data_IF_195188115839
#
_entry.id   IF_195188115839
#
_cell.length_a   1.000
_cell.length_b   1.000
_cell.length_c   1.000
_cell.angle_alpha   90.00
_cell.angle_beta   90.00
_cell.angle_gamma   90.00
#
_symmetry.space_group_name_H-M   'P 1'
#
loop_
_entity.id
_entity.type
_entity.pdbx_description
1 polymer ?
#
# COMPACT_ATOMS: atom_id res chain seq x y z
N UNK A 1 8.77 14.00 19.84
CA UNK A 1 7.10 13.24 19.39
C UNK A 1 7.03 13.42 17.93
N UNK A 2 7.58 11.88 17.30
CA UNK A 2 7.65 12.29 15.85
C UNK A 2 6.09 12.60 14.82
N UNK A 3 6.59 13.84 14.31
CA UNK A 3 5.66 13.98 13.44
C UNK A 3 4.91 13.04 12.34
N UNK A 4 3.67 12.56 12.89
CA UNK A 4 2.92 11.30 12.24
C UNK A 4 1.94 12.69 10.95
N UNK A 5 2.80 13.67 10.43
CA UNK A 5 1.88 14.31 9.11
C UNK A 5 2.50 13.62 8.60
N UNK A 6 1.43 13.58 7.43
CA UNK A 6 0.96 13.25 5.75
C UNK A 6 1.90 14.27 5.42
N UNK A 7 2.51 14.14 4.19
CA UNK A 7 3.17 14.93 3.54
C UNK A 7 1.88 15.78 2.95
N UNK A 8 1.80 17.04 2.56
CA UNK A 8 0.64 17.65 1.58
C UNK A 8 -0.15 17.29 0.58
N UNK A 9 0.46 16.36 0.02
CA UNK A 9 -0.05 15.52 -1.75
C UNK A 9 -0.60 14.19 -1.02
N UNK A 10 -0.43 13.40 0.15
CA UNK A 10 -0.74 12.47 0.70
C UNK A 10 -1.54 12.34 1.66
N UNK A 11 -2.17 14.33 2.20
CA UNK A 11 -3.03 14.35 3.13
C UNK A 11 -3.86 14.88 2.01
N UNK A 12 -4.11 15.40 0.75
CA UNK A 12 -4.83 16.05 0.40
C UNK A 12 -5.27 14.74 -0.61
N UNK A 13 -4.59 13.79 -0.59
CA UNK A 13 -5.32 12.18 -1.34
C UNK A 13 -6.18 11.72 -0.35
N UNK A 14 -5.97 11.55 0.93
CA UNK A 14 -6.37 11.24 2.13
C UNK A 14 -7.74 11.75 2.21
N UNK A 15 -7.99 13.10 2.55
CA UNK A 15 -8.85 14.08 2.53
C UNK A 15 -10.14 13.77 1.17
N UNK A 16 -9.16 13.92 -0.28
CA UNK A 16 -9.98 13.70 -1.04
C UNK A 16 -10.82 12.23 -1.48
N UNK A 17 -10.18 11.40 -0.68
CA UNK A 17 -10.50 9.87 -0.95
C UNK A 17 -10.12 9.68 -2.86
N UNK A 18 -9.38 10.25 -2.90
CA UNK A 18 -9.26 10.22 -4.80
C UNK A 18 -8.14 8.61 -4.82
N UNK A 19 -8.37 8.31 -6.06
CA UNK A 19 -7.71 7.22 -6.48
C UNK A 19 -6.45 6.65 -5.95
N UNK A 20 -5.89 7.66 -5.14
CA UNK A 20 -4.43 6.83 -4.65
C UNK A 20 -4.33 6.42 -3.53
N UNK A 21 -5.63 7.14 -2.59
CA UNK A 21 -6.05 7.12 -1.39
C UNK A 21 -6.66 6.03 -1.53
N UNK A 22 -7.70 5.63 -2.53
CA UNK A 22 -8.19 4.09 -2.17
C UNK A 22 -7.24 3.18 -2.69
N UNK A 23 -6.45 3.28 -3.95
CA UNK A 23 -5.53 2.21 -4.01
C UNK A 23 -4.85 1.77 -2.53
N UNK A 24 -4.09 2.86 -2.16
CA UNK A 24 -3.06 2.65 -0.81
C UNK A 24 -4.23 1.65 0.50
N UNK A 25 -5.73 2.23 0.79
CA UNK A 25 -5.88 1.71 2.05
C UNK A 25 -6.70 0.44 1.51
N UNK A 26 -6.85 -0.11 -0.12
CA UNK A 26 -7.32 -1.39 -0.37
C UNK A 26 -5.83 -2.36 -0.23
N UNK A 27 -4.63 -1.92 -0.15
CA UNK A 27 -3.11 -2.92 0.29
C UNK A 27 -3.36 -2.61 1.75
N UNK A 28 -3.91 -1.70 2.55
CA UNK A 28 -3.95 -1.99 3.86
C UNK A 28 -4.45 -3.06 4.64
N UNK A 29 -6.06 -3.27 3.65
CA UNK A 29 -7.42 -3.80 4.04
C UNK A 29 -7.45 -5.25 3.24
N UNK A 30 -6.28 -5.10 2.75
CA UNK A 30 -6.32 -6.55 2.04
C UNK A 30 -7.47 -6.69 0.67
N UNK A 31 -7.60 -5.94 0.39
CA UNK A 31 -8.88 -5.72 -0.51
C UNK A 31 -8.40 -5.55 -1.84
N UNK A 32 -7.67 -4.97 -2.30
CA UNK A 32 -6.79 -5.11 -3.81
C UNK A 32 -8.41 -5.40 -5.01
N UNK A 33 -8.43 -6.87 -4.82
CA UNK A 33 -9.29 -7.44 -6.03
C UNK A 33 -10.81 -6.95 -6.01
N UNK A 34 -11.28 -6.62 -4.86
CA UNK A 34 -12.38 -5.97 -4.45
C UNK A 34 -12.53 -4.54 -5.60
N UNK A 35 -11.65 -3.89 -5.38
CA UNK A 35 -11.11 -2.30 -5.81
C UNK A 35 -11.32 -2.87 -7.31
N UNK A 36 -10.77 -3.76 -7.80
CA UNK A 36 -10.70 -3.86 -9.12
C UNK A 36 -11.61 -4.24 -10.35
N UNK A 37 -12.60 -4.89 -9.12
CA UNK A 37 -13.90 -5.18 -9.82
C UNK A 37 -15.37 -3.81 -9.62
N UNK A 38 -14.75 -2.70 -8.97
CA UNK A 38 -15.49 -1.66 -8.89
C UNK A 38 -15.12 -0.75 -9.81
N UNK A 39 -13.88 -1.28 -10.43
CA UNK A 39 -13.28 -0.07 -11.71
C UNK A 39 -13.35 -0.46 -12.81
N UNK A 40 -14.06 0.18 -13.98
CA UNK A 40 -13.97 -0.33 -15.06
C UNK A 40 -12.64 -0.21 -16.13
N UNK A 41 -11.96 -0.21 -15.77
CA UNK A 41 -10.61 -0.31 -16.31
C UNK A 41 -9.54 -1.54 -15.71
N UNK A 42 -9.95 -2.83 -15.26
CA UNK A 42 -9.74 -3.37 -13.97
C UNK A 42 -8.28 -4.56 -13.64
N UNK A 43 -7.07 -3.95 -14.84
CA UNK A 43 -6.01 -3.95 -14.78
C UNK A 43 -5.07 -3.39 -14.37
N UNK A 44 -4.54 -3.13 -12.82
CA UNK A 44 -4.00 -1.85 -12.60
C UNK A 44 -2.70 -3.21 -11.46
N UNK A 45 -1.52 -2.81 -12.36
CA UNK A 45 -0.31 -3.25 -11.15
C UNK A 45 -0.15 -2.42 -9.87
N UNK A 46 0.54 -3.14 -9.02
CA UNK A 46 0.23 -2.64 -7.68
C UNK A 46 1.78 -1.74 -7.94
N UNK A 47 2.26 -0.62 -7.25
CA UNK A 47 3.30 0.34 -7.57
C UNK A 47 4.17 0.44 -6.26
N UNK A 48 5.20 0.99 -5.95
CA UNK A 48 5.73 1.40 -5.07
C UNK A 48 4.92 2.74 -4.39
N UNK A 49 4.75 3.46 -4.96
CA UNK A 49 3.90 4.67 -4.56
C UNK A 49 3.02 4.28 -4.11
N UNK A 50 2.13 3.23 -4.39
CA UNK A 50 0.68 2.73 -3.48
C UNK A 50 1.05 2.39 -1.88
N UNK A 51 2.52 1.08 -2.20
CA UNK A 51 2.98 1.04 -0.74
C UNK A 51 3.33 1.91 -0.16
N UNK A 52 3.95 3.14 -0.42
CA UNK A 52 4.46 4.36 0.07
C UNK A 52 3.37 5.09 0.80
N UNK A 53 2.85 4.66 0.34
CA UNK A 53 1.40 5.71 0.62
C UNK A 53 1.05 4.88 1.84
N UNK A 54 0.62 3.32 1.33
CA UNK A 54 -0.50 2.25 2.59
C UNK A 54 1.00 2.53 3.68
N UNK A 55 2.00 2.72 3.65
CA UNK A 55 2.76 2.58 4.99
C UNK A 55 2.80 4.42 5.59
N UNK A 56 2.69 5.37 4.88
CA UNK A 56 2.31 6.76 5.35
C UNK A 56 1.21 6.38 6.47
N UNK A 57 0.49 5.81 5.86
CA UNK A 57 -1.24 5.67 6.27
C UNK A 57 -1.28 5.22 7.66
N UNK A 58 -0.75 3.76 7.71
CA UNK A 58 -0.35 3.00 8.61
C UNK A 58 0.48 3.54 9.89
N UNK A 59 1.67 4.71 9.94
CA UNK A 59 2.17 5.24 10.74
C UNK A 59 0.92 6.22 11.60
N UNK A 60 0.57 6.95 10.40
CA UNK A 60 -0.58 7.55 10.65
C UNK A 60 -1.27 7.29 11.53
N UNK A 61 -2.18 6.08 11.84
CA UNK A 61 -3.30 5.26 12.15
C UNK A 61 -4.58 5.71 11.12
N UNK A 62 -4.28 6.09 10.04
CA UNK A 62 -5.80 6.75 9.80
C UNK A 62 -6.74 5.79 9.04
N UNK A 63 -6.16 4.44 8.88
CA UNK A 63 -6.72 3.51 8.16
C UNK A 63 -7.21 1.90 9.09
N UNK A 64 -8.53 1.73 9.14
CA UNK A 64 -8.63 0.28 9.71
C UNK A 64 -10.08 -0.40 9.43
N UNK A 65 -9.81 -1.67 9.18
CA UNK A 65 -8.98 -2.47 9.77
C UNK A 65 -7.66 -2.86 9.31
N UNK A 66 -6.53 -2.92 9.78
CA UNK A 66 -5.26 -3.40 9.05
C UNK A 66 -5.30 -4.54 9.53
N UNK A 67 -5.14 -5.72 7.89
CA UNK A 67 -4.98 -7.05 7.60
C UNK A 67 -3.57 -7.13 7.07
N UNK A 68 -2.74 -5.80 6.45
CA UNK A 68 -1.57 -5.86 5.57
C UNK A 68 -0.58 -4.86 6.19
N UNK A 69 0.84 -5.19 6.67
CA UNK A 69 1.78 -3.97 7.36
C UNK A 69 2.97 -4.21 5.92
N UNK A 70 4.11 -3.49 6.57
CA UNK A 70 5.61 -3.58 5.62
C UNK A 70 6.65 -3.59 6.82
N UNK A 71 6.15 -3.97 8.30
CA UNK A 71 7.16 -3.70 9.00
C UNK A 71 8.22 -4.58 9.44
N UNK A 72 8.12 -5.96 9.36
CA UNK A 72 8.54 -6.91 9.17
C UNK A 72 8.92 -7.65 7.47
N UNK A 73 9.69 -8.37 7.48
CA UNK A 73 10.01 -9.34 6.55
C UNK A 73 8.92 -10.48 6.24
N UNK A 74 8.07 -11.12 7.16
CA UNK A 74 7.01 -11.61 7.23
C UNK A 74 6.15 -10.64 6.71
N UNK A 75 5.62 -10.14 7.21
CA UNK A 75 5.04 -9.18 6.19
C UNK A 75 4.78 -8.76 4.92
N UNK A 76 6.17 -8.32 4.58
CA UNK A 76 6.69 -8.35 3.28
C UNK A 76 6.53 -9.61 1.99
N UNK A 77 7.09 -10.56 3.01
CA UNK A 77 6.54 -11.89 1.89
C UNK A 77 5.09 -12.12 1.92
N UNK A 78 4.02 -11.69 3.01
CA UNK A 78 2.89 -12.22 3.35
C UNK A 78 2.31 -11.66 1.75
N UNK A 79 2.77 -10.35 1.83
CA UNK A 79 2.23 -9.06 0.69
C UNK A 79 2.44 -9.63 -0.57
N UNK A 80 3.62 -9.76 -0.96
CA UNK A 80 4.32 -10.61 -1.96
C UNK A 80 3.90 -11.74 -2.36
N UNK A 81 3.46 -12.76 -1.26
CA UNK A 81 2.57 -13.79 -1.82
C UNK A 81 1.38 -13.41 -2.72
N UNK A 82 0.54 -12.69 -1.27
CA UNK A 82 -0.84 -12.43 -1.50
C UNK A 82 -1.18 -11.29 -2.94
N UNK A 83 -0.06 -10.86 -3.54
CA UNK A 83 -0.32 -9.93 -4.78
C UNK A 83 0.86 -10.26 -5.95
N UNK A 84 1.11 -11.30 -5.93
CA UNK A 84 2.60 -12.00 -6.66
C UNK A 84 2.09 -11.51 -8.24
N UNK A 85 1.14 -11.54 -8.84
CA UNK A 85 0.41 -11.23 -9.96
C UNK A 85 0.69 -9.88 -10.58
N UNK A 86 0.32 -9.11 -9.42
CA UNK A 86 -0.04 -7.86 -9.34
C UNK A 86 1.40 -6.99 -9.10
N UNK A 87 2.19 -7.83 -8.86
CA UNK A 87 3.53 -7.05 -8.68
C UNK A 87 4.67 -7.41 -9.55
N UNK A 88 5.58 -6.08 -9.70
CA UNK A 88 6.54 -5.80 -11.02
C UNK A 88 7.82 -6.44 -10.22
N UNK A 89 8.72 -7.04 -10.88
CA UNK A 89 10.35 -7.68 -9.99
C UNK A 89 10.94 -6.35 -9.11
N UNK A 90 11.02 -5.60 -9.91
CA UNK A 90 11.32 -3.71 -9.35
C UNK A 90 10.58 -4.24 -7.56
N UNK A 91 9.54 -3.60 -7.71
CA UNK A 91 8.58 -3.62 -6.65
C UNK A 91 9.03 -4.73 -5.29
N UNK A 92 8.92 -6.10 -5.72
CA UNK A 92 9.50 -7.07 -5.29
C UNK A 92 11.02 -6.43 -4.95
N UNK A 93 11.87 -6.53 -5.56
CA UNK A 93 13.24 -6.38 -5.29
C UNK A 93 13.41 -5.25 -4.00
N UNK A 94 12.72 -3.97 -3.99
CA UNK A 94 12.90 -2.76 -3.41
C UNK A 94 12.13 -3.14 -2.05
N UNK A 95 10.53 -3.92 -1.86
CA UNK A 95 10.44 -4.34 -0.49
C UNK A 95 11.78 -5.45 0.04
N UNK A 96 11.85 -6.65 -0.71
CA UNK A 96 12.73 -7.39 0.01
C UNK A 96 14.08 -6.56 0.34
N UNK A 97 14.81 -5.83 -0.10
CA UNK A 97 16.14 -4.94 -0.30
C UNK A 97 16.30 -4.04 1.13
N UNK A 98 15.03 -3.83 1.96
CA UNK A 98 14.91 -3.28 2.82
C UNK A 98 15.54 -3.93 4.32
N UNK A 99 15.40 -5.21 4.04
CA UNK A 99 15.90 -6.56 4.92
C UNK A 99 16.94 -6.94 4.31
N UNK A 100 17.60 -7.12 3.34
CA UNK A 100 19.32 -7.09 3.16
C UNK A 100 20.29 -6.48 3.77
N UNK A 101 20.52 -7.16 4.56
CA UNK A 101 21.70 -6.53 5.59
C UNK A 101 23.78 -6.95 5.01
#
# INVERSE_FOLDING_TARGET
MAENDLNPVDLRSFINKDRRYERAEALIKGAWEELLLSQPWGMTTINMADVQFAEALLQANLVQPVKQKFETLADVQQFIQANSVRLTPDVIASLKGRFDM
#
